data_IF_167032432008
#
_entry.id   IF_167032432008
#
_cell.length_a   1.000
_cell.length_b   1.000
_cell.length_c   1.000
_cell.angle_alpha   90.00
_cell.angle_beta   90.00
_cell.angle_gamma   90.00
#
_symmetry.space_group_name_H-M   'P 1'
#
loop_
_entity.id
_entity.type
_entity.pdbx_description
1 polymer ?
#
# COMPACT_ATOMS: atom_id res chain seq x y z
N UNK A 1 -18.22 -15.93 40.69
CA UNK A 1 -17.03 -15.31 40.06
C UNK A 1 -17.21 -15.35 38.38
N UNK A 2 -17.69 -14.51 38.03
CA UNK A 2 -18.50 -14.84 36.15
C UNK A 2 -16.94 -14.55 35.68
N UNK A 3 -16.27 -15.62 35.09
CA UNK A 3 -15.42 -15.46 34.20
C UNK A 3 -16.22 -14.80 32.42
N UNK A 4 -15.99 -14.08 32.06
CA UNK A 4 -16.47 -13.64 30.82
C UNK A 4 -15.15 -13.99 30.05
N UNK A 5 -14.78 -14.97 29.30
CA UNK A 5 -14.40 -15.33 28.28
C UNK A 5 -14.80 -14.72 27.03
N UNK A 6 -14.33 -13.08 26.69
CA UNK A 6 -14.72 -13.09 24.97
C UNK A 6 -14.30 -13.53 24.08
N UNK A 7 -14.98 -13.67 23.17
CA UNK A 7 -14.20 -14.66 21.77
C UNK A 7 -13.02 -14.26 21.20
N UNK A 8 -11.52 -14.08 21.38
CA UNK A 8 -10.53 -13.83 20.29
C UNK A 8 -11.34 -13.74 18.91
N UNK A 9 -10.95 -12.50 18.37
CA UNK A 9 -11.65 -12.23 17.01
C UNK A 9 -10.57 -12.23 16.34
N UNK A 10 -10.40 -13.99 15.72
CA UNK A 10 -9.99 -14.52 15.40
C UNK A 10 -9.65 -14.04 13.57
N UNK A 11 -10.96 -13.33 13.21
CA UNK A 11 -10.87 -12.86 11.95
C UNK A 11 -9.63 -11.57 11.37
N UNK A 12 -9.84 -10.83 12.48
CA UNK A 12 -9.29 -9.83 12.39
C UNK A 12 -7.96 -9.36 12.09
N UNK A 13 -6.57 -10.53 12.53
CA UNK A 13 -5.11 -10.45 12.95
C UNK A 13 -4.89 -11.08 11.73
N UNK A 14 -6.06 -12.05 11.01
CA UNK A 14 -5.27 -12.73 10.34
C UNK A 14 -5.53 -12.10 8.53
N UNK A 15 -6.53 -10.93 8.82
CA UNK A 15 -6.73 -9.63 7.45
C UNK A 15 -5.34 -9.11 7.60
N UNK A 16 -4.92 -9.01 8.73
CA UNK A 16 -4.05 -8.08 8.83
C UNK A 16 -2.51 -8.68 8.71
N UNK A 17 -2.55 -9.50 8.86
CA UNK A 17 -1.17 -10.09 8.67
C UNK A 17 -1.21 -10.75 7.03
N UNK A 18 -2.36 -11.31 6.47
CA UNK A 18 -2.37 -11.50 4.96
C UNK A 18 -1.91 -10.46 3.99
N UNK A 19 -2.66 -9.00 4.71
CA UNK A 19 -2.24 -7.93 3.85
C UNK A 19 -0.75 -7.30 3.74
N UNK A 20 -0.42 -7.89 4.76
CA UNK A 20 0.83 -7.19 5.02
C UNK A 20 1.88 -8.02 4.53
N UNK A 21 1.72 -9.47 4.31
CA UNK A 21 2.75 -10.21 3.36
C UNK A 21 2.48 -10.26 2.25
N UNK A 22 0.88 -9.89 1.68
CA UNK A 22 0.99 -9.56 0.40
C UNK A 22 1.50 -8.34 -0.41
N UNK A 23 1.95 -7.15 0.75
CA UNK A 23 3.12 -5.93 0.28
C UNK A 23 4.34 -6.31 0.92
N UNK A 24 4.65 -6.88 1.61
CA UNK A 24 5.97 -7.58 1.31
C UNK A 24 6.79 -8.25 0.80
N UNK A 25 5.64 -9.32 -0.29
CA UNK A 25 6.17 -10.00 -1.28
C UNK A 25 6.17 -8.89 -2.46
N UNK A 26 4.99 -7.82 -3.09
CA UNK A 26 5.12 -7.05 -3.56
C UNK A 26 6.78 -6.36 -3.36
N UNK A 27 6.96 -5.97 -2.38
CA UNK A 27 7.96 -5.16 -2.05
C UNK A 27 9.37 -6.15 -3.08
N UNK A 28 9.20 -7.57 -2.64
CA UNK A 28 10.03 -8.47 -2.89
C UNK A 28 10.52 -8.86 -4.29
N UNK A 29 9.12 -8.02 -5.32
CA UNK A 29 9.14 -8.80 -6.57
C UNK A 29 9.48 -6.96 -6.98
N UNK A 30 9.09 -6.13 -6.62
CA UNK A 30 9.99 -4.87 -7.16
C UNK A 30 11.25 -5.06 -7.04
N UNK A 31 12.08 -5.16 -6.40
CA UNK A 31 13.21 -5.45 -6.07
C UNK A 31 14.18 -6.52 -7.04
N UNK A 32 13.35 -7.23 -7.77
CA UNK A 32 13.92 -8.37 -8.75
C UNK A 32 13.19 -8.06 -10.43
N UNK A 33 12.63 -6.47 -10.00
CA UNK A 33 12.30 -5.54 -10.79
C UNK A 33 10.86 -6.48 -12.03
N UNK A 34 10.31 -6.98 -11.36
CA UNK A 34 9.15 -7.99 -11.57
C UNK A 34 7.51 -7.27 -11.00
N UNK A 35 7.76 -5.91 -11.53
CA UNK A 35 7.00 -4.90 -11.48
C UNK A 35 5.37 -5.09 -11.84
N UNK A 36 5.00 -5.93 -12.82
CA UNK A 36 3.96 -5.83 -13.63
C UNK A 36 2.95 -6.88 -12.07
N UNK A 37 3.88 -8.13 -11.72
CA UNK A 37 3.51 -9.44 -10.66
C UNK A 37 3.55 -8.48 -9.25
N UNK A 38 4.27 -7.34 -8.93
CA UNK A 38 4.10 -6.27 -7.76
C UNK A 38 2.96 -5.80 -8.11
N UNK A 39 2.70 -5.00 -8.68
CA UNK A 39 1.28 -4.28 -8.90
C UNK A 39 0.32 -5.14 -8.47
N UNK A 40 -0.15 -6.33 -8.88
CA UNK A 40 -1.49 -7.54 -8.49
C UNK A 40 -1.03 -7.52 -6.96
N UNK A 41 -0.40 -7.74 -6.51
CA UNK A 41 -0.06 -8.09 -5.05
C UNK A 41 -0.11 -6.47 -4.00
N UNK A 42 0.37 -5.74 -4.12
CA UNK A 42 0.00 -4.35 -4.56
C UNK A 42 -1.54 -4.00 -4.01
N UNK A 43 -2.25 -4.40 -5.17
CA UNK A 43 -3.80 -3.89 -5.51
C UNK A 43 -4.48 -4.49 -4.44
N UNK A 44 -3.78 -6.30 -4.20
CA UNK A 44 -4.54 -7.34 -3.46
C UNK A 44 -4.32 -6.76 -1.89
N UNK A 45 -3.53 -6.50 -1.68
CA UNK A 45 -3.16 -5.50 -0.63
C UNK A 45 -4.00 -4.32 -0.06
N UNK A 46 -4.03 -3.41 -1.02
CA UNK A 46 -4.59 -2.56 -0.95
C UNK A 46 -6.35 -2.67 -0.64
N UNK A 47 -6.60 -3.69 -1.26
CA UNK A 47 -8.26 -4.20 -0.81
C UNK A 47 -9.21 -4.94 0.33
N UNK A 48 -7.15 -5.11 1.25
CA UNK A 48 -7.72 -5.80 2.37
C UNK A 48 -7.90 -4.74 3.43
N UNK A 49 -6.27 -3.73 3.12
CA UNK A 49 -5.87 -2.25 4.50
C UNK A 49 -5.60 -1.35 3.46
N UNK A 50 -5.96 -0.41 3.20
CA UNK A 50 -5.03 0.54 2.88
C UNK A 50 -3.58 1.53 3.33
N UNK A 51 -2.84 2.12 2.91
CA UNK A 51 -1.97 2.73 3.37
C UNK A 51 -1.88 3.29 4.75
N UNK A 52 -1.07 2.85 5.79
CA UNK A 52 -1.07 3.53 7.21
C UNK A 52 -2.04 2.69 7.91
N UNK A 53 -2.93 1.87 7.29
CA UNK A 53 -3.82 1.46 8.43
C UNK A 53 -3.36 -0.05 8.95
N UNK A 54 -2.12 -0.46 8.82
CA UNK A 54 -1.66 -1.13 10.41
C UNK A 54 -0.31 -0.67 10.12
N UNK A 55 0.23 -0.61 11.76
CA UNK A 55 0.58 0.16 12.70
C UNK A 55 1.87 -0.54 13.46
N UNK A 56 1.49 -1.77 13.93
CA UNK A 56 1.86 -2.68 14.74
C UNK A 56 3.30 -3.75 13.72
N UNK A 57 3.42 -3.21 12.73
CA UNK A 57 4.35 -4.23 12.04
C UNK A 57 5.84 -3.05 11.92
N UNK A 58 6.97 -3.72 12.03
CA UNK A 58 8.03 -2.78 11.47
C UNK A 58 7.90 -2.10 10.30
N UNK A 59 7.84 -2.92 9.02
CA UNK A 59 7.79 -2.33 7.64
C UNK A 59 6.86 -1.30 7.80
N UNK A 60 6.88 -0.19 7.33
CA UNK A 60 5.63 0.73 6.68
C UNK A 60 4.70 0.02 5.51
N UNK A 61 3.38 -0.05 6.12
CA UNK A 61 2.58 -0.79 5.07
C UNK A 61 1.94 0.83 3.94
N UNK A 62 2.37 0.60 3.02
CA UNK A 62 2.42 1.35 1.69
C UNK A 62 1.50 1.16 0.45
N UNK A 63 0.60 -0.06 0.26
CA UNK A 63 0.26 -0.50 -0.81
C UNK A 63 -0.14 0.52 -2.01
N UNK A 64 -0.90 1.41 -1.95
CA UNK A 64 -1.28 2.03 -2.95
C UNK A 64 -0.14 3.05 -3.63
N UNK A 65 0.84 3.40 -2.93
CA UNK A 65 1.84 4.17 -3.19
C UNK A 65 2.82 3.13 -3.84
N UNK A 66 3.18 2.13 -3.44
CA UNK A 66 3.70 1.04 -4.30
C UNK A 66 3.63 0.65 -5.68
N UNK A 67 2.03 0.50 -5.45
CA UNK A 67 1.53 0.11 -6.83
C UNK A 67 1.39 1.51 -8.01
N UNK A 68 1.15 2.60 -7.25
CA UNK A 68 1.85 3.89 -8.26
C UNK A 68 3.21 3.96 -8.93
N UNK A 69 4.26 3.72 -7.55
CA UNK A 69 5.53 3.68 -8.17
C UNK A 69 5.89 2.38 -9.19
N UNK A 70 5.06 1.43 -8.67
CA UNK A 70 5.34 -0.25 -10.06
C UNK A 70 5.01 0.52 -11.07
N UNK A 71 3.84 1.19 -11.56
CA UNK A 71 3.50 1.43 -12.80
C UNK A 71 3.91 2.81 -13.40
N UNK A 72 4.69 3.57 -12.84
CA UNK A 72 5.95 4.07 -12.85
C UNK A 72 6.92 3.97 -13.63
N UNK A 73 7.38 2.84 -12.91
CA UNK A 73 8.29 1.82 -13.23
C UNK A 73 8.43 1.42 -14.48
N UNK A 74 7.24 0.60 -14.85
CA UNK A 74 6.79 0.31 -16.35
C UNK A 74 6.53 1.26 -17.30
N UNK A 75 6.59 2.87 -17.15
CA UNK A 75 5.82 3.69 -18.03
C UNK A 75 4.25 3.80 -18.44
N UNK A 76 3.55 2.99 -17.82
CA UNK A 76 1.99 3.30 -17.41
C UNK A 76 1.58 4.81 -17.06
N UNK A 77 2.01 5.84 -17.13
CA UNK A 77 1.94 6.89 -16.88
C UNK A 77 0.55 7.31 -16.31
N UNK A 78 -0.47 7.00 -16.78
CA UNK A 78 -1.75 7.03 -16.54
C UNK A 78 -2.28 6.48 -15.62
N UNK A 79 -2.08 4.97 -14.96
CA UNK A 79 -2.44 4.23 -14.01
C UNK A 79 -1.29 5.18 -12.56
N UNK A 80 -0.34 5.30 -12.97
CA UNK A 80 0.37 6.07 -11.84
C UNK A 80 0.15 7.14 -11.76
N UNK A 81 -0.47 8.17 -12.55
CA UNK A 81 -0.86 9.33 -12.17
C UNK A 81 -2.39 8.55 -11.33
N UNK A 82 -3.56 8.16 -11.38
CA UNK A 82 -4.83 7.66 -11.01
C UNK A 82 -4.67 7.03 -9.38
N UNK A 83 -3.37 6.02 -9.45
CA UNK A 83 -2.87 5.54 -7.88
C UNK A 83 -2.00 6.33 -6.76
N UNK A 84 -1.40 7.34 -7.25
CA UNK A 84 -0.70 8.75 -6.75
C UNK A 84 -1.71 9.67 -6.13
N UNK A 85 -2.67 9.79 -6.99
CA UNK A 85 -4.28 10.40 -6.31
C UNK A 85 -4.67 10.30 -5.45
N UNK A 86 -4.79 8.92 -5.83
CA UNK A 86 -5.55 7.60 -4.54
C UNK A 86 -4.29 7.97 -3.24
N UNK A 87 -3.61 7.92 -3.51
CA UNK A 87 -2.81 7.51 -2.21
C UNK A 87 -2.68 8.81 -1.52
N UNK A 88 -2.69 10.28 -2.05
CA UNK A 88 -2.48 11.70 -1.50
C UNK A 88 -4.16 11.23 -1.03
N UNK A 89 -5.12 11.04 -2.05
CA UNK A 89 -6.47 11.01 -1.24
C UNK A 89 -6.89 10.85 -0.28
N UNK A 90 -6.21 9.66 0.44
CA UNK A 90 -6.53 8.16 1.18
C UNK A 90 -5.81 8.71 2.53
N UNK A 91 -4.38 8.98 2.59
CA UNK A 91 -3.12 9.17 3.11
C UNK A 91 -3.10 9.84 4.50
N UNK A 92 -4.33 10.69 4.35
CA UNK A 92 -4.16 11.74 5.48
C UNK A 92 -3.24 12.79 5.72
N UNK A 93 -3.30 12.99 7.34
CA UNK A 93 -2.05 13.89 7.45
C UNK A 93 -0.80 13.06 8.33
N UNK A 94 -0.81 11.72 8.26
CA UNK A 94 0.44 11.20 8.68
C UNK A 94 1.29 10.45 7.57
N UNK A 95 0.87 10.71 6.62
CA UNK A 95 1.66 10.11 5.28
C UNK A 95 2.89 10.69 5.20
N UNK A 96 4.07 9.63 5.08
CA UNK A 96 5.41 10.22 4.49
C UNK A 96 5.94 11.55 3.69
N UNK A 97 6.71 12.29 4.21
CA UNK A 97 6.84 13.17 3.55
C UNK A 97 7.51 13.41 1.99
N UNK A 98 8.51 11.85 2.34
CA UNK A 98 9.11 11.65 1.10
C UNK A 98 8.37 11.14 0.00
N UNK A 99 7.22 10.11 0.27
CA UNK A 99 6.75 9.61 -0.50
C UNK A 99 5.12 10.48 -0.91
N UNK A 100 4.82 11.61 -0.19
CA UNK A 100 4.15 12.79 -0.28
C UNK A 100 4.44 13.56 -1.32
N UNK A 101 6.04 13.86 -1.54
CA UNK A 101 6.75 14.84 -2.13
C UNK A 101 6.84 14.12 -3.75
N UNK A 102 7.41 12.71 -3.61
CA UNK A 102 7.08 11.60 -4.84
C UNK A 102 6.09 12.25 -5.57
N UNK A 103 4.67 11.41 -4.31
CA UNK A 103 3.70 11.14 -5.70
C UNK A 103 2.92 13.01 -6.05
N UNK A 104 3.29 14.33 -5.29
CA UNK A 104 2.65 15.19 -5.54
C UNK A 104 3.94 15.90 -6.96
N UNK A 105 4.94 15.52 -7.22
CA UNK A 105 6.07 15.96 -8.21
C UNK A 105 5.92 15.15 -9.39
N UNK A 106 5.40 13.95 -9.12
CA UNK A 106 5.03 12.88 -10.47
C UNK A 106 3.70 13.67 -10.98
N UNK A 107 2.82 13.87 -10.43
CA UNK A 107 1.72 14.12 -10.81
C UNK A 107 1.72 15.85 -11.28
N UNK A 108 2.58 16.72 -10.63
CA UNK A 108 2.38 17.92 -11.29
C UNK A 108 3.45 18.12 -12.84
N UNK A 109 3.79 16.94 -13.00
CA UNK A 109 4.88 17.31 -13.90
C UNK A 109 4.30 15.73 -14.83
N UNK A 110 3.54 14.63 -15.07
CA UNK A 110 3.11 13.75 -15.53
C UNK A 110 2.39 13.95 -15.79
N UNK A 111 0.83 14.40 -15.22
CA UNK A 111 -0.15 13.73 -15.11
C UNK A 111 -1.22 15.01 -15.65
N UNK A 112 -1.16 15.84 -16.79
CA UNK A 112 -1.92 16.87 -17.53
C UNK A 112 -3.47 16.13 -17.23
#
# INVERSE_FOLDING_TARGET
>A
MFLFVFPVTAGGDDVLDKAYDLNRQGMIDMSEAKFEEAIVLFQEAAKLKFDYEITEKPLLYTPTFLTAWAFEKIGDREKACEEFRLFLKRAGSHVEPTKKEHADDFIKNHCL
#
